data_IF_997240216035
#
_entry.id   IF_997240216035
#
_cell.length_a   1.000
_cell.length_b   1.000
_cell.length_c   1.000
_cell.angle_alpha   90.00
_cell.angle_beta   90.00
_cell.angle_gamma   90.00
#
_symmetry.space_group_name_H-M   'P 1'
#
loop_
_entity.id
_entity.type
_entity.pdbx_description
1 polymer ?
#
# COMPACT_ATOMS: atom_id res chain seq x y z
N UNK A 1 -22.28 -18.22 4.61
CA UNK A 1 -21.77 -18.00 2.93
C UNK A 1 -21.35 -19.32 2.55
N UNK A 2 -21.55 -19.82 1.82
CA UNK A 2 -21.46 -20.75 0.67
C UNK A 2 -19.58 -20.47 0.24
N UNK A 3 -19.12 -21.63 0.74
CA UNK A 3 -17.48 -21.77 0.82
C UNK A 3 -17.27 -21.50 -0.92
N UNK A 4 -16.38 -20.95 -1.42
CA UNK A 4 -15.86 -20.82 -2.94
C UNK A 4 -14.98 -21.49 -3.04
N UNK A 5 -14.14 -22.31 -2.23
CA UNK A 5 -13.68 -23.70 -2.22
C UNK A 5 -13.84 -24.69 -1.97
N UNK A 6 -14.27 -25.78 -2.50
CA UNK A 6 -14.78 -26.80 -2.31
C UNK A 6 -13.63 -27.60 -1.06
N UNK A 7 -12.61 -27.53 -0.76
CA UNK A 7 -11.22 -27.76 -0.31
C UNK A 7 -10.67 -27.41 0.65
N UNK A 8 -11.34 -25.94 1.45
CA UNK A 8 -11.58 -25.16 2.30
C UNK A 8 -12.83 -24.93 2.91
N UNK A 9 -12.41 -24.89 4.79
CA UNK A 9 -13.67 -24.34 5.21
C UNK A 9 -13.58 -22.68 5.57
N UNK A 10 -15.00 -22.19 5.68
CA UNK A 10 -15.15 -20.91 5.16
C UNK A 10 -14.20 -19.70 6.24
N UNK A 11 -13.94 -20.36 7.13
CA UNK A 11 -13.22 -19.42 8.20
C UNK A 11 -11.70 -20.09 7.54
N UNK A 12 -10.75 -20.46 7.06
CA UNK A 12 -9.96 -20.87 6.27
C UNK A 12 -9.77 -19.72 5.26
N UNK A 13 -10.92 -19.95 4.11
CA UNK A 13 -11.10 -19.15 3.41
C UNK A 13 -10.98 -17.75 3.30
N UNK A 14 -11.61 -17.12 4.23
CA UNK A 14 -12.01 -15.82 4.36
C UNK A 14 -10.36 -15.41 5.40
N UNK A 15 -9.50 -16.46 6.41
CA UNK A 15 -8.42 -15.47 6.63
C UNK A 15 -7.30 -15.69 5.40
N UNK A 16 -7.63 -16.81 4.21
CA UNK A 16 -6.50 -16.62 3.19
C UNK A 16 -6.78 -14.98 2.00
N UNK A 17 -8.04 -15.30 2.50
CA UNK A 17 -8.50 -13.62 1.31
C UNK A 17 -7.86 -12.54 2.63
N UNK A 18 -8.25 -12.64 3.70
CA UNK A 18 -7.62 -11.29 4.32
C UNK A 18 -6.07 -11.23 4.05
N UNK A 19 -5.64 -12.30 4.35
CA UNK A 19 -4.10 -11.83 3.91
C UNK A 19 -3.31 -11.66 2.46
N UNK A 20 -4.04 -12.20 1.59
CA UNK A 20 -3.97 -11.96 0.10
C UNK A 20 -4.45 -10.38 0.18
N UNK A 21 -5.77 -10.09 0.30
CA UNK A 21 -5.95 -8.65 0.50
C UNK A 21 -4.87 -7.43 0.78
N UNK A 22 -3.72 -8.10 2.30
CA UNK A 22 -2.72 -7.11 2.93
C UNK A 22 -2.25 -7.45 1.99
N UNK A 23 -1.57 -8.40 1.51
CA UNK A 23 -0.13 -8.81 0.78
C UNK A 23 -0.76 -8.41 -0.98
N UNK A 24 -1.85 -8.16 -1.51
CA UNK A 24 -1.82 -7.41 -2.97
C UNK A 24 -2.01 -5.73 -2.44
N UNK A 25 -2.18 -5.31 -1.01
CA UNK A 25 -2.38 -3.98 -1.09
C UNK A 25 -4.12 -3.33 -1.41
N UNK A 26 -4.91 -4.31 -1.94
CA UNK A 26 -6.03 -4.09 -2.33
C UNK A 26 -7.27 -3.87 -1.10
N UNK A 27 -7.03 -2.41 -0.52
CA UNK A 27 -8.18 -1.80 0.43
C UNK A 27 -9.63 -2.40 0.71
N UNK A 28 -10.22 -1.83 -1.00
CA UNK A 28 -11.55 -2.20 -0.98
C UNK A 28 -11.80 -3.54 -0.51
N UNK A 29 -10.73 -4.77 -0.90
CA UNK A 29 -11.12 -6.17 -0.33
C UNK A 29 -10.81 -6.46 0.95
N UNK A 30 -9.94 -5.86 1.92
CA UNK A 30 -9.78 -5.96 3.23
C UNK A 30 -10.72 -5.73 3.84
N UNK A 31 -11.34 -4.71 3.60
CA UNK A 31 -12.83 -3.91 4.29
C UNK A 31 -13.89 -4.94 3.86
N UNK A 32 -14.47 -4.84 2.39
CA UNK A 32 -15.23 -6.12 2.40
C UNK A 32 -15.16 -7.65 2.88
N UNK A 33 -14.21 -8.23 3.07
CA UNK A 33 -13.43 -9.81 3.67
C UNK A 33 -13.38 -9.54 4.82
N UNK A 34 -13.02 -8.45 5.79
CA UNK A 34 -12.81 -8.29 7.62
C UNK A 34 -14.48 -8.30 7.81
N UNK A 35 -15.32 -7.45 7.23
CA UNK A 35 -16.50 -7.27 7.21
C UNK A 35 -17.50 -8.60 7.32
N UNK A 36 -16.98 -9.66 6.32
CA UNK A 36 -17.72 -10.73 5.75
C UNK A 36 -17.12 -11.81 6.32
N UNK A 37 -15.85 -11.93 7.09
CA UNK A 37 -15.22 -12.68 8.31
C UNK A 37 -16.04 -12.31 9.69
N UNK A 38 -16.37 -11.03 9.74
CA UNK A 38 -16.47 -10.75 11.15
C UNK A 38 -18.02 -11.45 11.55
N UNK A 39 -18.98 -11.40 10.02
CA UNK A 39 -20.55 -11.77 10.27
C UNK A 39 -20.52 -13.07 10.31
N UNK A 40 -19.53 -14.11 10.03
CA UNK A 40 -19.31 -15.26 10.28
C UNK A 40 -18.67 -15.89 11.81
N UNK A 41 -18.59 -14.61 12.25
CA UNK A 41 -17.85 -15.09 13.76
C UNK A 41 -16.74 -15.32 14.30
N UNK A 42 -15.79 -15.04 13.77
CA UNK A 42 -14.06 -15.16 12.95
C UNK A 42 -13.67 -14.27 14.20
N UNK A 43 -12.59 -14.59 15.26
CA UNK A 43 -12.08 -13.73 16.16
C UNK A 43 -11.02 -13.16 15.26
N UNK A 44 -11.01 -11.85 15.80
CA UNK A 44 -10.32 -11.21 15.71
C UNK A 44 -8.87 -11.09 15.60
N UNK A 45 -8.50 -12.15 17.14
CA UNK A 45 -7.19 -12.64 16.97
C UNK A 45 -6.42 -13.28 15.58
N UNK A 46 -7.64 -14.21 15.28
CA UNK A 46 -6.78 -14.80 13.79
C UNK A 46 -6.71 -13.96 12.35
N UNK A 47 -8.32 -13.02 12.86
CA UNK A 47 -8.47 -11.97 11.43
C UNK A 47 -6.84 -11.06 11.28
N UNK A 48 -6.34 -10.37 12.78
CA UNK A 48 -4.67 -9.86 12.80
C UNK A 48 -3.84 -10.56 12.43
N UNK A 49 -3.68 -12.07 12.83
CA UNK A 49 -2.59 -12.96 12.46
C UNK A 49 -2.32 -12.85 10.75
N UNK A 50 -4.26 -13.21 10.61
CA UNK A 50 -4.16 -13.35 8.56
C UNK A 50 -3.65 -11.89 8.11
N UNK A 51 -3.78 -10.98 8.53
CA UNK A 51 -3.05 -9.58 8.26
C UNK A 51 -2.01 -9.56 8.34
N UNK A 52 -1.42 -9.82 9.62
CA UNK A 52 0.63 -10.03 9.63
C UNK A 52 1.09 -10.62 8.70
N UNK A 53 0.49 -12.17 8.87
CA UNK A 53 1.21 -12.72 7.69
C UNK A 53 0.96 -11.87 6.03
N UNK A 54 0.23 -11.51 5.58
CA UNK A 54 0.07 -10.68 4.28
C UNK A 54 1.29 -9.66 4.55
N UNK A 55 1.04 -8.87 5.80
CA UNK A 55 2.12 -7.81 5.13
C UNK A 55 3.37 -8.00 5.48
N UNK A 56 3.87 -9.39 6.23
CA UNK A 56 5.16 -9.91 6.19
C UNK A 56 5.53 -10.36 4.49
N UNK A 57 4.34 -10.90 3.53
CA UNK A 57 4.96 -11.26 2.65
C UNK A 57 5.15 -9.99 1.68
N UNK A 58 4.29 -8.94 2.12
CA UNK A 58 4.23 -7.54 1.44
C UNK A 58 5.39 -7.11 1.26
N UNK A 59 5.95 -6.98 2.61
CA UNK A 59 7.57 -6.62 2.50
C UNK A 59 8.83 -7.12 2.07
N UNK A 60 8.35 -8.78 1.40
CA UNK A 60 9.75 -9.03 0.96
C UNK A 60 10.16 -8.75 -0.27
N UNK A 61 8.75 -8.70 -1.44
CA UNK A 61 9.43 -8.10 -2.55
C UNK A 61 10.38 -6.69 -2.65
N UNK A 62 9.73 -5.67 -1.71
CA UNK A 62 10.28 -4.34 -1.39
C UNK A 62 11.64 -4.79 -0.78
N UNK A 63 12.36 -5.51 0.10
CA UNK A 63 13.48 -5.58 0.75
C UNK A 63 14.05 -6.37 -0.43
N UNK A 64 13.67 -7.26 -1.21
CA UNK A 64 14.61 -7.85 -1.93
C UNK A 64 15.34 -7.17 -3.44
N UNK A 65 13.70 -5.66 -3.37
CA UNK A 65 14.42 -4.89 -4.83
C UNK A 65 15.24 -3.74 -4.07
N UNK A 66 15.19 -3.59 -3.10
CA UNK A 66 16.37 -2.24 -2.09
C UNK A 66 17.22 -3.69 -2.27
N UNK A 67 17.48 -4.68 -1.86
CA UNK A 67 19.13 -5.44 -1.61
C UNK A 67 19.77 -5.33 -2.94
N UNK A 68 18.91 -5.69 -4.36
CA UNK A 68 19.36 -5.92 -5.52
C UNK A 68 19.47 -4.12 -6.00
N UNK A 69 19.16 -3.12 -5.79
CA UNK A 69 19.23 -2.43 -6.36
C UNK A 69 20.88 -1.46 -5.74
N UNK A 70 20.75 -1.87 -4.89
CA UNK A 70 22.27 -1.51 -3.49
C UNK A 70 23.11 -2.55 -4.05
N UNK A 71 22.87 -3.76 -4.66
CA UNK A 71 23.98 -4.37 -5.18
C UNK A 71 24.28 -4.20 -6.62
N UNK A 72 23.60 -3.55 -7.03
CA UNK A 72 23.89 -3.22 -8.58
C UNK A 72 24.29 -1.84 -9.33
N UNK A 73 23.62 -0.65 -8.19
CA UNK A 73 23.66 0.76 -8.53
C UNK A 73 24.42 1.37 -7.25
N UNK A 74 24.70 0.63 -5.98
CA UNK A 74 25.02 1.45 -4.89
C UNK A 74 24.75 2.35 -4.24
N UNK A 75 23.08 2.17 -4.46
CA UNK A 75 21.79 3.32 -3.66
C UNK A 75 21.83 3.30 -2.35
N UNK A 76 21.85 2.87 -1.99
CA UNK A 76 21.98 2.25 -0.68
C UNK A 76 20.75 3.17 0.24
N UNK A 77 19.43 2.47 -0.23
CA UNK A 77 18.33 2.90 -0.09
C UNK A 77 18.44 2.60 1.86
N UNK A 78 18.28 3.53 2.58
CA UNK A 78 18.41 3.42 3.83
C UNK A 78 16.89 3.17 4.14
N UNK A 79 16.76 2.43 5.02
CA UNK A 79 15.13 2.57 6.04
C UNK A 79 15.51 3.90 6.41
N UNK A 80 13.81 4.78 5.26
CA UNK A 80 13.55 5.66 5.35
C UNK A 80 13.10 5.82 7.25
N UNK A 81 13.67 6.32 8.32
CA UNK A 81 13.09 7.11 8.94
C UNK A 81 12.23 8.17 8.07
N UNK A 82 11.02 8.50 8.46
CA UNK A 82 10.15 8.70 7.27
C UNK A 82 10.47 10.17 7.02
N UNK A 83 10.33 10.09 5.74
CA UNK A 83 11.05 11.78 5.14
C UNK A 83 10.00 12.33 4.44
N UNK A 84 9.17 12.78 5.19
CA UNK A 84 7.80 13.63 4.80
C UNK A 84 7.85 14.39 3.42
N UNK A 85 8.60 14.24 2.48
CA UNK A 85 9.19 14.91 1.35
C UNK A 85 9.28 14.47 -0.15
N UNK A 86 8.44 14.45 -1.01
CA UNK A 86 8.60 13.68 -2.29
C UNK A 86 9.42 14.38 -2.60
N UNK A 87 10.91 13.55 -3.45
CA UNK A 87 11.75 13.66 -4.02
C UNK A 87 11.90 14.37 -5.45
N UNK A 88 10.53 14.98 -6.39
CA UNK A 88 10.36 15.27 -7.05
C UNK A 88 9.87 16.66 -7.17
N UNK A 89 9.76 17.27 -6.12
CA UNK A 89 9.38 19.17 -5.55
C UNK A 89 10.36 20.16 -5.00
N UNK A 90 11.92 19.62 -5.44
CA UNK A 90 12.81 19.85 -5.48
C UNK A 90 12.45 21.04 -6.90
N UNK A 91 11.52 22.28 -6.99
CA UNK A 91 12.05 23.22 -7.76
C UNK A 91 11.66 24.11 -6.86
N UNK A 92 13.44 25.05 -6.66
CA UNK A 92 13.30 25.95 -6.40
C UNK A 92 12.39 27.44 -5.95
N UNK A 93 12.14 27.02 -4.21
CA UNK A 93 11.44 28.65 -4.13
C UNK A 93 12.51 29.32 -3.56
N UNK A 94 12.60 30.57 -4.53
CA UNK A 94 12.98 31.83 -3.97
C UNK A 94 11.85 32.48 -3.81
N UNK A 95 11.67 32.31 -2.57
CA UNK A 95 10.86 33.44 -1.40
C UNK A 95 11.42 34.98 -2.00
N UNK A 96 10.41 35.65 -3.00
CA UNK A 96 10.72 37.27 -2.43
C UNK A 96 9.11 37.30 -2.69
N UNK A 97 8.33 38.48 -1.92
CA UNK A 97 7.20 38.90 -2.00
C UNK A 97 7.34 39.68 -2.95
N UNK A 98 5.42 39.74 -3.16
CA UNK A 98 4.73 40.98 -3.68
C UNK A 98 3.25 40.45 -4.21
N UNK A 99 2.48 40.42 -3.87
CA UNK A 99 1.25 41.54 -4.30
C UNK A 99 0.72 41.12 -5.59
N UNK A 100 -0.67 40.74 -5.84
CA UNK A 100 -1.76 41.22 -6.20
C UNK A 100 -1.67 40.41 -7.96
N UNK A 101 -2.81 39.31 -8.72
CA UNK A 101 -3.74 39.98 -9.06
C UNK A 101 -3.58 39.88 -10.66
N UNK A 102 -4.19 39.05 -11.39
CA UNK A 102 -5.35 38.49 -12.91
C UNK A 102 -4.48 37.82 -14.10
N UNK A 103 -6.09 36.83 -13.63
CA UNK A 103 -6.49 36.16 -14.77
C UNK A 103 -6.02 35.01 -15.38
N UNK A 104 -6.76 34.32 -15.11
CA UNK A 104 -6.75 33.24 -16.80
C UNK A 104 -6.98 33.60 -18.13
N UNK A 105 -5.79 32.49 -18.63
CA UNK A 105 -5.42 32.21 -20.02
C UNK A 105 -4.72 30.91 -20.21
N UNK A 106 -5.42 30.74 -21.72
CA UNK A 106 -5.48 29.21 -22.07
C UNK A 106 -4.87 28.70 -22.26
N UNK A 107 -4.33 27.18 -22.15
CA UNK A 107 -3.34 26.34 -23.25
C UNK A 107 -2.24 26.08 -23.22
N UNK A 108 -1.42 24.98 -22.50
CA UNK A 108 -0.14 24.22 -23.24
C UNK A 108 -0.66 23.05 -23.28
N UNK A 109 -0.72 22.27 -24.89
CA UNK A 109 -0.93 21.28 -25.91
C UNK A 109 0.84 20.98 -25.58
N UNK A 110 0.85 19.52 -25.10
CA UNK A 110 1.84 18.81 -25.96
C UNK A 110 1.98 18.05 -27.25
N UNK A 111 2.83 18.30 -28.24
CA UNK A 111 2.94 17.45 -29.43
C UNK A 111 3.22 16.02 -29.26
#
# INVERSE_FOLDING_TARGET
MKPLFKGLDTETQLLVAIGSAVASGCIPCLENISGMARSEGIQDKKLKAAAIIGQFVKDQPANNMKATADKLLGTHFQTAAVQTDCPMDSSKEEHAEQHEGIKAAEGCGCS
#
